data_IF_874815303268
#
_entry.id   IF_874815303268
#
_cell.length_a   1.000
_cell.length_b   1.000
_cell.length_c   1.000
_cell.angle_alpha   90.00
_cell.angle_beta   90.00
_cell.angle_gamma   90.00
#
_symmetry.space_group_name_H-M   'P 1'
#
loop_
_entity.id
_entity.type
_entity.pdbx_description
1 polymer ?
#
# COMPACT_ATOMS: atom_id res chain seq x y z
N UNK A 1 22.93 -5.62 25.20
CA UNK A 1 21.74 -6.02 24.43
C UNK A 1 21.69 -5.20 23.20
N UNK A 2 21.51 -5.31 22.17
CA UNK A 2 20.84 -4.55 21.00
C UNK A 2 19.58 -4.73 20.48
N UNK A 3 18.33 -3.88 20.49
CA UNK A 3 16.87 -4.52 19.70
C UNK A 3 16.96 -3.35 18.87
N UNK A 4 16.20 -3.75 17.61
CA UNK A 4 16.03 -3.41 16.13
C UNK A 4 14.27 -3.95 15.62
N UNK A 5 13.99 -3.16 14.67
CA UNK A 5 13.04 -3.72 13.98
C UNK A 5 13.61 -4.40 12.67
N UNK A 6 13.42 -5.89 12.22
CA UNK A 6 13.14 -6.19 10.57
C UNK A 6 12.04 -6.02 10.17
N UNK A 7 12.36 -6.22 8.74
CA UNK A 7 11.38 -6.16 7.53
C UNK A 7 11.55 -6.68 6.59
N UNK A 8 10.81 -8.16 6.47
CA UNK A 8 10.70 -9.12 5.87
C UNK A 8 9.27 -9.65 4.87
N UNK A 9 9.62 -10.30 4.03
CA UNK A 9 8.16 -10.86 3.32
C UNK A 9 7.81 -9.70 2.67
N UNK A 10 8.53 -8.33 1.73
CA UNK A 10 7.40 -7.08 1.46
C UNK A 10 7.39 -7.44 -0.17
N UNK A 11 6.24 -6.62 -0.21
CA UNK A 11 5.83 -6.50 -1.64
C UNK A 11 4.78 -5.03 -2.17
N UNK A 12 4.77 -4.68 -3.31
CA UNK A 12 3.91 -3.87 -3.19
C UNK A 12 2.71 -4.40 -4.61
N UNK A 13 1.95 -3.55 -4.15
CA UNK A 13 0.48 -3.45 -4.55
C UNK A 13 -0.31 -2.66 -4.60
N UNK A 14 -1.23 -2.39 -5.13
CA UNK A 14 -2.46 -1.22 -5.45
C UNK A 14 -3.36 -1.28 -4.76
N UNK A 15 -3.83 -0.58 -3.71
CA UNK A 15 -5.10 -0.97 -3.06
C UNK A 15 -6.31 0.34 -3.95
N UNK A 16 -7.58 -0.59 -4.63
CA UNK A 16 -8.36 0.33 -4.83
C UNK A 16 -9.01 0.79 -3.50
N UNK A 17 -9.64 2.57 -4.21
CA UNK A 17 -10.25 3.24 -3.42
C UNK A 17 -11.43 3.86 -4.28
N UNK A 18 -11.92 3.50 -5.18
CA UNK A 18 -13.23 3.24 -6.18
C UNK A 18 -13.61 2.00 -6.57
N UNK A 19 -14.55 2.24 -7.39
CA UNK A 19 -14.86 0.72 -7.69
C UNK A 19 -14.38 0.78 -9.09
N UNK A 20 -14.09 -0.87 -9.69
CA UNK A 20 -13.54 -1.20 -10.79
C UNK A 20 -14.40 -0.52 -11.96
N UNK A 21 -13.93 -0.02 -12.94
CA UNK A 21 -14.66 0.68 -14.04
C UNK A 21 -14.48 -0.52 -15.25
N UNK A 22 -15.04 -1.09 -16.22
CA UNK A 22 -14.97 -2.39 -16.86
C UNK A 22 -15.88 -1.82 -18.28
N UNK A 23 -15.24 -2.86 -19.22
CA UNK A 23 -15.84 -2.40 -20.37
C UNK A 23 -15.36 -3.36 -21.62
N UNK A 24 -16.03 -3.48 -22.67
CA UNK A 24 -15.49 -4.16 -23.84
C UNK A 24 -14.48 -3.78 -24.91
N UNK A 25 -14.20 -4.47 -25.79
CA UNK A 25 -13.03 -4.00 -26.97
C UNK A 25 -13.88 -2.89 -27.35
N UNK A 26 -12.37 -1.53 -27.55
CA UNK A 26 -13.39 -0.48 -28.36
C UNK A 26 -14.03 0.69 -27.63
N UNK A 27 -14.40 -0.05 -26.61
CA UNK A 27 -15.30 1.33 -25.27
C UNK A 27 -14.08 1.74 -24.99
N UNK A 28 -14.47 3.01 -24.76
CA UNK A 28 -13.97 4.09 -23.51
C UNK A 28 -14.69 3.42 -22.31
N UNK A 29 -13.92 3.59 -21.16
CA UNK A 29 -14.04 3.22 -19.87
C UNK A 29 -13.60 4.65 -19.14
N UNK A 30 -14.43 4.71 -18.13
CA UNK A 30 -13.93 6.22 -17.06
C UNK A 30 -13.93 5.70 -15.56
N UNK A 31 -12.93 6.25 -14.86
CA UNK A 31 -13.03 5.96 -13.24
C UNK A 31 -13.25 7.97 -12.58
N UNK A 32 -14.06 7.78 -11.55
CA UNK A 32 -13.50 9.12 -11.06
C UNK A 32 -12.62 8.79 -9.52
N UNK A 33 -12.03 9.54 -9.13
CA UNK A 33 -11.59 9.34 -8.00
C UNK A 33 -12.13 10.64 -7.18
N UNK A 34 -12.65 10.61 -6.37
CA UNK A 34 -13.48 11.27 -5.44
C UNK A 34 -12.65 12.10 -4.65
N UNK A 35 -12.76 13.36 -4.52
CA UNK A 35 -12.20 14.05 -3.23
C UNK A 35 -13.11 13.65 -1.67
N UNK A 36 -12.00 13.76 -1.04
CA UNK A 36 -12.52 13.43 0.42
C UNK A 36 -12.11 11.86 0.55
N UNK A 37 -12.16 10.95 -0.39
CA UNK A 37 -11.80 9.43 0.02
C UNK A 37 -10.55 9.22 0.76
N UNK A 38 -10.11 8.52 2.15
CA UNK A 38 -9.13 8.56 2.69
C UNK A 38 -9.33 7.03 2.67
N UNK A 39 -7.74 6.75 3.01
CA UNK A 39 -7.09 5.52 3.36
C UNK A 39 -6.08 5.97 4.31
N UNK A 40 -5.94 4.89 5.53
CA UNK A 40 -4.81 4.30 6.37
C UNK A 40 -3.53 3.25 6.52
N UNK A 41 -2.55 3.86 6.75
CA UNK A 41 -2.10 2.69 6.67
C UNK A 41 -2.21 1.87 8.10
N UNK A 42 -2.08 0.28 8.15
CA UNK A 42 -2.29 -0.52 9.19
C UNK A 42 -1.44 -1.26 9.45
N UNK A 43 -1.18 -1.03 10.83
CA UNK A 43 0.52 -1.91 11.44
C UNK A 43 -0.43 -2.82 12.57
N UNK A 44 -0.42 -4.10 12.04
CA UNK A 44 -1.29 -5.18 13.51
C UNK A 44 0.05 -5.92 14.42
N UNK A 45 -0.31 -5.96 14.88
CA UNK A 45 1.00 -6.98 15.97
C UNK A 45 1.36 -6.06 16.77
N UNK A 46 1.48 -4.83 16.64
CA UNK A 46 1.75 -3.69 17.80
C UNK A 46 1.12 -3.18 18.85
N UNK A 47 1.96 -2.49 20.00
CA UNK A 47 0.82 -1.76 20.77
C UNK A 47 0.62 -0.78 21.02
N UNK A 48 0.12 -0.23 21.18
CA UNK A 48 -0.19 1.37 21.58
C UNK A 48 0.50 1.95 21.42
N UNK A 49 0.69 3.21 20.31
CA UNK A 49 1.77 3.96 19.98
C UNK A 49 3.21 3.49 19.25
N UNK A 50 3.31 1.74 19.02
CA UNK A 50 4.28 1.21 18.41
C UNK A 50 3.91 1.01 16.83
N UNK A 51 2.56 1.56 16.44
CA UNK A 51 2.10 1.71 15.03
C UNK A 51 3.12 2.36 14.45
N UNK A 52 3.52 3.79 15.07
CA UNK A 52 3.93 4.89 13.50
C UNK A 52 5.42 4.93 13.82
N UNK A 53 5.90 4.19 15.06
CA UNK A 53 7.54 3.96 14.80
C UNK A 53 7.50 2.28 13.98
N UNK A 54 7.02 1.64 13.93
CA UNK A 54 7.04 0.57 12.40
C UNK A 54 7.23 1.59 11.40
N UNK A 55 6.22 2.19 11.01
CA UNK A 55 5.97 3.12 10.30
C UNK A 55 7.63 3.77 9.78
N UNK A 56 8.09 4.92 10.54
CA UNK A 56 9.10 5.18 10.46
C UNK A 56 10.29 4.17 10.08
N UNK A 57 10.38 3.28 10.82
CA UNK A 57 11.69 2.79 10.75
C UNK A 57 11.21 1.32 9.65
N UNK A 58 10.06 1.57 8.92
CA UNK A 58 9.98 0.76 7.67
C UNK A 58 10.53 2.05 6.64
N UNK A 59 10.05 2.99 6.86
CA UNK A 59 10.34 4.49 6.23
C UNK A 59 12.18 4.20 5.71
N UNK A 60 12.65 4.22 6.41
CA UNK A 60 14.15 3.71 6.73
C UNK A 60 14.89 2.77 5.83
N UNK A 61 14.04 1.94 6.37
CA UNK A 61 14.62 0.02 5.84
C UNK A 61 13.96 0.01 4.66
N UNK A 62 12.98 0.91 3.92
CA UNK A 62 12.63 0.83 2.92
C UNK A 62 13.04 1.79 1.50
N UNK A 63 13.72 2.89 1.84
CA UNK A 63 13.77 4.17 1.65
C UNK A 63 12.17 4.85 0.78
N UNK A 64 11.15 4.73 1.31
CA UNK A 64 10.49 5.41 1.17
C UNK A 64 9.86 6.35 2.03
N UNK A 65 9.10 7.10 1.56
CA UNK A 65 8.48 8.06 2.32
C UNK A 65 6.85 7.22 2.33
N UNK A 66 6.61 6.61 3.68
CA UNK A 66 5.14 6.07 4.05
C UNK A 66 5.00 7.30 4.85
N UNK A 67 3.43 7.79 4.02
CA UNK A 67 2.12 7.77 5.13
C UNK A 67 1.37 7.65 6.18
N UNK A 68 0.73 8.37 7.22
CA UNK A 68 -0.03 7.38 7.66
C UNK A 68 -1.31 7.00 7.58
N UNK A 69 -1.72 8.71 6.91
CA UNK A 69 -3.00 8.82 6.11
C UNK A 69 -2.55 9.06 4.82
N UNK A 70 -3.66 9.17 3.58
CA UNK A 70 -3.80 9.57 2.50
C UNK A 70 -4.96 10.03 1.82
N UNK A 71 -5.36 10.94 1.72
CA UNK A 71 -6.87 11.90 1.64
C UNK A 71 -6.47 12.17 0.05
N UNK A 72 -7.64 11.81 -0.57
CA UNK A 72 -7.66 12.61 -1.80
C UNK A 72 -8.10 14.13 -1.85
N UNK A 73 -7.50 15.05 -2.07
CA UNK A 73 -7.89 16.07 -2.25
C UNK A 73 -8.84 17.01 -3.14
N UNK A 74 -9.21 15.93 -4.25
CA UNK A 74 -9.47 16.48 -5.85
C UNK A 74 -10.27 15.44 -6.35
N UNK A 75 -11.25 16.21 -6.77
CA UNK A 75 -11.98 14.63 -7.59
C UNK A 75 -11.23 15.04 -9.38
N UNK A 76 -11.05 13.69 -9.94
CA UNK A 76 -10.28 13.84 -10.65
C UNK A 76 -10.88 12.44 -11.55
N UNK A 77 -11.00 12.59 -12.99
CA UNK A 77 -11.68 11.49 -13.69
C UNK A 77 -10.51 11.08 -14.95
N UNK A 78 -10.52 9.88 -14.39
CA UNK A 78 -9.28 9.21 -15.81
C UNK A 78 -10.18 8.49 -16.99
N UNK A 79 -9.72 7.97 -18.14
CA UNK A 79 -10.72 7.39 -19.20
C UNK A 79 -9.40 6.73 -19.95
N UNK A 80 -9.99 5.63 -20.36
CA UNK A 80 -9.34 4.44 -21.57
C UNK A 80 -9.87 4.15 -22.24
N UNK A 81 -9.11 3.83 -23.43
CA UNK A 81 -9.73 2.85 -24.84
C UNK A 81 -9.48 1.77 -24.52
N UNK A 82 -10.60 0.85 -24.42
CA UNK A 82 -9.98 -0.85 -24.78
C UNK A 82 -9.83 -1.03 -25.83
N UNK A 83 -8.80 -1.30 -25.73
CA UNK A 83 -7.38 -1.73 -27.30
C UNK A 83 -8.21 -2.96 -27.82
N UNK A 84 -8.50 -2.98 -29.03
CA UNK A 84 -9.19 -3.97 -29.70
C UNK A 84 -9.22 -5.43 -29.72
N UNK A 85 -8.08 -5.42 -29.42
CA UNK A 85 -7.25 -6.68 -29.21
C UNK A 85 -7.56 -7.39 -27.34
N UNK A 86 -8.04 -6.18 -26.70
CA UNK A 86 -8.53 -6.98 -25.57
C UNK A 86 -10.08 -7.05 -25.57
N UNK A 87 -10.26 -8.68 -25.39
CA UNK A 87 -11.70 -9.05 -24.91
C UNK A 87 -12.27 -7.92 -24.13
N UNK A 88 -12.20 -7.65 -22.79
CA UNK A 88 -12.31 -7.20 -21.50
C UNK A 88 -11.69 -6.31 -21.16
N UNK A 89 -11.83 -5.25 -20.91
CA UNK A 89 -10.47 -3.82 -20.23
C UNK A 89 -11.48 -3.88 -19.20
N UNK A 90 -10.32 -3.32 -18.09
CA UNK A 90 -10.91 -2.50 -16.52
C UNK A 90 -10.14 -1.23 -16.15
N UNK A 91 -10.19 -0.28 -15.28
CA UNK A 91 -9.72 0.71 -14.85
C UNK A 91 -9.97 0.43 -13.78
N UNK A 92 -8.99 0.70 -12.70
CA UNK A 92 -8.83 1.34 -11.46
C UNK A 92 -8.29 2.81 -10.94
N UNK A 93 -8.75 3.43 -9.80
CA UNK A 93 -8.23 4.17 -8.90
C UNK A 93 -8.20 3.92 -7.37
N UNK A 94 -7.07 4.17 -6.85
CA UNK A 94 -6.75 3.95 -5.74
C UNK A 94 -5.47 4.48 -5.29
N UNK A 95 -4.30 3.61 -4.60
CA UNK A 95 -3.21 4.14 -4.11
C UNK A 95 -1.94 2.98 -3.97
N UNK A 96 -0.89 3.24 -3.94
CA UNK A 96 0.19 2.05 -3.79
C UNK A 96 0.11 2.19 -2.18
N UNK A 97 0.55 0.99 -2.18
CA UNK A 97 0.67 -0.67 -0.79
C UNK A 97 1.73 -0.97 -0.75
N UNK A 98 2.59 -0.35 -0.07
CA UNK A 98 3.42 -2.11 0.35
C UNK A 98 3.29 -2.69 1.38
N UNK A 99 3.02 -3.80 1.34
CA UNK A 99 3.01 -5.15 2.56
C UNK A 99 4.38 -5.60 2.86
N UNK A 100 4.41 -5.36 4.17
CA UNK A 100 5.59 -6.04 4.64
C UNK A 100 4.99 -6.58 5.92
N UNK A 101 6.00 -7.74 6.45
CA UNK A 101 6.07 -8.45 7.80
C UNK A 101 7.11 -7.42 8.64
N UNK A 102 6.74 -6.99 10.00
CA UNK A 102 7.63 -6.67 10.82
C UNK A 102 8.54 -7.60 12.26
N UNK A 103 9.43 -7.91 12.90
CA UNK A 103 9.48 -8.04 13.95
C UNK A 103 10.50 -7.21 14.90
N UNK A 104 9.87 -6.98 15.95
CA UNK A 104 11.08 -6.53 16.78
C UNK A 104 11.93 -7.57 17.43
N UNK A 105 13.33 -7.44 17.47
CA UNK A 105 14.03 -8.50 17.17
C UNK A 105 15.17 -7.81 18.92
N UNK A 106 16.09 -8.59 19.67
CA UNK A 106 16.69 -8.78 20.48
C UNK A 106 17.88 -9.17 20.33
N UNK A 107 18.80 -8.88 20.23
CA UNK A 107 20.36 -9.93 20.25
C UNK A 107 20.79 -9.50 21.14
N UNK A 108 20.87 -11.27 22.02
CA UNK A 108 21.45 -11.79 23.05
C UNK A 108 22.70 -11.65 22.87
N UNK A 109 23.62 -11.99 24.09
CA UNK A 109 24.87 -12.05 24.80
C UNK A 109 25.64 -13.08 23.54
N UNK A 110 24.89 -14.01 23.09
CA UNK A 110 25.50 -15.64 22.23
C UNK A 110 25.32 -15.29 21.25
N UNK A 111 24.74 -13.92 20.65
CA UNK A 111 24.08 -13.76 19.63
C UNK A 111 23.69 -14.51 18.81
N UNK A 112 22.62 -14.73 19.29
CA UNK A 112 21.15 -15.22 18.91
C UNK A 112 20.22 -14.56 19.18
N UNK A 113 19.00 -14.05 18.31
CA UNK A 113 18.19 -13.35 18.11
C UNK A 113 17.18 -13.58 18.27
N UNK A 114 16.34 -13.06 19.41
CA UNK A 114 15.23 -13.37 19.99
C UNK A 114 13.90 -12.32 19.60
N UNK A 115 12.87 -12.93 18.83
CA UNK A 115 11.74 -11.91 18.70
C UNK A 115 10.85 -11.97 19.60
N UNK A 116 11.04 -10.64 19.94
CA UNK A 116 10.39 -10.20 21.10
C UNK A 116 8.69 -10.24 20.58
N UNK A 117 8.18 -9.37 19.65
CA UNK A 117 7.16 -8.97 18.83
C UNK A 117 7.20 -8.89 17.57
N UNK A 118 6.24 -9.43 16.50
CA UNK A 118 6.14 -9.38 15.40
C UNK A 118 4.63 -9.18 14.89
N UNK A 119 4.35 -8.78 13.25
CA UNK A 119 3.58 -8.33 13.38
C UNK A 119 3.18 -8.13 11.19
N UNK A 120 2.18 -7.95 10.66
CA UNK A 120 2.63 -7.24 9.68
C UNK A 120 2.00 -5.62 9.60
N UNK A 121 2.22 -4.92 8.16
CA UNK A 121 1.97 -3.58 8.26
C UNK A 121 1.26 -3.63 6.69
N UNK A 122 0.79 -2.65 6.13
CA UNK A 122 0.15 -2.23 5.16
C UNK A 122 0.59 -0.60 5.31
N UNK A 123 1.56 -0.59 3.95
CA UNK A 123 1.94 0.96 4.57
C UNK A 123 1.83 1.95 3.01
N UNK A 124 1.04 2.84 2.97
CA UNK A 124 0.61 3.96 1.90
C UNK A 124 1.97 4.51 1.56
N UNK A 125 2.34 4.73 0.11
CA UNK A 125 3.95 4.97 -0.04
C UNK A 125 3.12 6.27 -1.32
N UNK A 126 2.37 5.67 -2.06
CA UNK A 126 1.75 6.64 -3.33
C UNK A 126 0.25 6.97 -3.08
N UNK A 127 0.26 7.93 -3.17
CA UNK A 127 -1.08 9.01 -3.32
C UNK A 127 -1.78 8.10 -4.64
N UNK A 128 -3.07 9.12 -4.99
CA UNK A 128 -3.86 9.29 -6.43
C UNK A 128 -2.99 8.46 -7.21
N UNK A 129 -3.46 7.10 -7.86
CA UNK A 129 -2.98 6.31 -8.55
C UNK A 129 -4.31 5.64 -9.51
N UNK A 130 -4.18 5.56 -10.98
CA UNK A 130 -4.73 4.91 -11.89
C UNK A 130 -4.26 4.08 -12.47
N UNK A 131 -4.81 2.51 -12.99
CA UNK A 131 -4.04 1.54 -13.82
C UNK A 131 -5.30 1.02 -14.67
N UNK A 132 -5.07 0.60 -15.71
CA UNK A 132 -5.39 -0.18 -16.33
C UNK A 132 -5.20 -1.61 -16.33
N UNK A 133 -6.05 -2.65 -17.58
CA UNK A 133 -5.13 -3.67 -17.36
C UNK A 133 -6.42 -4.77 -18.14
N UNK A 134 -6.20 -6.22 -18.72
CA UNK A 134 -6.91 -6.80 -19.26
C UNK A 134 -7.78 -8.34 -18.27
N UNK A 135 -8.76 -7.84 -18.14
CA UNK A 135 -9.96 -8.81 -17.55
C UNK A 135 -9.98 -9.89 -17.66
#
# INVERSE_FOLDING_TARGET
>A
MTTGYDFSGSYNYYRDLEPRSGGDSGTTISITFHKGKTTTSTVGGAISGEAKVVVVKASASFDYHFAWQWTNSTTYTWSWKVPNNMRHGYLHAGVKVKYTKWNYNQTQPNCTTKVLRSGSARLLYKGRETWHGKS
#
